data_IF_105544890298
#
_entry.id   IF_105544890298
#
_cell.length_a   1.000
_cell.length_b   1.000
_cell.length_c   1.000
_cell.angle_alpha   90.00
_cell.angle_beta   90.00
_cell.angle_gamma   90.00
#
_symmetry.space_group_name_H-M   'P 1'
#
loop_
_entity.id
_entity.type
_entity.pdbx_description
1 polymer ?
#
# COMPACT_ATOMS: atom_id res chain seq x y z
N UNK A 1 26.82 -28.15 25.30
CA UNK A 1 25.68 -27.78 24.11
C UNK A 1 26.15 -26.16 23.73
N UNK A 2 27.19 -26.12 22.79
CA UNK A 2 27.39 -24.72 21.66
C UNK A 2 27.76 -25.02 20.57
N UNK A 3 27.45 -26.17 20.09
CA UNK A 3 27.79 -26.41 18.46
C UNK A 3 26.10 -26.21 17.41
N UNK A 4 25.16 -26.16 18.03
CA UNK A 4 23.75 -25.58 16.99
C UNK A 4 23.36 -24.35 17.06
N UNK A 5 24.02 -23.22 17.45
CA UNK A 5 23.61 -21.70 17.17
C UNK A 5 25.05 -21.50 15.78
N UNK A 6 26.15 -21.97 15.46
CA UNK A 6 26.25 -21.51 14.23
C UNK A 6 26.45 -21.99 12.70
N UNK A 7 25.61 -22.88 12.80
CA UNK A 7 25.60 -24.04 11.31
C UNK A 7 24.26 -22.76 10.46
N UNK A 8 23.69 -21.93 11.56
CA UNK A 8 22.78 -21.56 10.53
C UNK A 8 22.84 -20.09 9.77
N UNK A 9 23.67 -19.79 9.69
CA UNK A 9 24.20 -18.14 9.51
C UNK A 9 25.28 -17.82 8.64
N UNK A 10 25.37 -19.52 7.81
CA UNK A 10 26.96 -19.50 6.93
C UNK A 10 26.27 -19.83 5.45
N UNK A 11 25.13 -19.80 5.11
CA UNK A 11 24.41 -20.32 3.62
C UNK A 11 23.15 -19.67 3.03
N UNK A 12 23.29 -18.54 3.21
CA UNK A 12 21.60 -18.30 2.25
C UNK A 12 22.33 -18.46 0.86
N UNK A 13 21.37 -19.60 0.23
CA UNK A 13 21.91 -19.73 -1.16
C UNK A 13 21.88 -18.47 -2.02
N UNK A 14 22.19 -18.67 -3.86
CA UNK A 14 22.08 -17.42 -4.21
C UNK A 14 20.40 -17.30 -4.55
N UNK A 15 19.80 -16.35 -5.07
CA UNK A 15 18.68 -16.02 -5.56
C UNK A 15 18.64 -16.48 -6.82
N UNK A 16 17.83 -17.35 -6.66
CA UNK A 16 17.63 -17.95 -8.37
C UNK A 16 16.33 -17.56 -8.82
N UNK A 17 16.04 -16.47 -9.94
CA UNK A 17 15.64 -15.97 -10.69
C UNK A 17 14.39 -16.91 -10.74
N UNK A 18 12.79 -16.99 -10.54
CA UNK A 18 11.91 -17.93 -11.45
C UNK A 18 11.94 -17.67 -13.03
N UNK A 19 12.37 -16.56 -13.10
CA UNK A 19 11.83 -16.35 -15.08
C UNK A 19 13.48 -15.26 -15.40
N UNK A 20 13.03 -15.23 -16.77
CA UNK A 20 13.90 -14.08 -17.56
C UNK A 20 12.90 -12.92 -17.03
N UNK A 21 12.97 -11.72 -17.05
CA UNK A 21 12.63 -10.31 -17.17
C UNK A 21 13.09 -9.05 -18.04
N UNK A 22 11.78 -9.27 -18.79
CA UNK A 22 12.51 -8.59 -20.19
C UNK A 22 12.16 -6.81 -19.57
N UNK A 23 12.93 -5.64 -19.90
CA UNK A 23 12.79 -4.62 -19.89
C UNK A 23 11.28 -4.02 -19.78
N UNK A 24 10.71 -3.37 -19.04
CA UNK A 24 9.95 -2.93 -19.34
C UNK A 24 10.01 -1.28 -19.01
N UNK A 25 8.97 -0.94 -20.07
CA UNK A 25 8.82 1.23 -20.21
C UNK A 25 8.22 1.41 -18.79
N UNK A 26 8.92 2.57 -18.37
CA UNK A 26 8.93 3.24 -17.19
C UNK A 26 7.30 3.26 -17.16
N UNK A 27 6.31 3.73 -17.76
CA UNK A 27 4.76 3.82 -17.85
C UNK A 27 3.87 2.70 -17.15
N UNK A 28 4.37 1.69 -17.73
CA UNK A 28 4.23 0.06 -17.60
C UNK A 28 4.57 -0.36 -16.56
N UNK A 29 5.72 0.31 -15.54
CA UNK A 29 6.38 -0.20 -14.48
C UNK A 29 5.52 0.72 -13.44
N UNK A 30 5.54 1.92 -13.66
CA UNK A 30 4.32 2.60 -12.41
C UNK A 30 3.12 2.20 -12.33
N UNK A 31 2.37 1.81 -13.35
CA UNK A 31 0.90 1.50 -13.72
C UNK A 31 1.04 0.21 -12.72
N UNK A 32 1.95 -1.00 -13.17
CA UNK A 32 2.12 -2.60 -12.82
C UNK A 32 2.33 -2.32 -10.97
N UNK A 33 3.17 -1.01 -10.48
CA UNK A 33 3.85 -1.09 -8.86
C UNK A 33 2.50 -0.57 -8.24
N UNK A 34 1.60 0.80 -9.18
CA UNK A 34 0.40 0.99 -8.19
C UNK A 34 -0.45 -0.22 -7.84
N UNK A 35 -0.71 -1.16 -8.89
CA UNK A 35 -1.67 -1.86 -8.84
C UNK A 35 -1.05 -3.12 -7.93
N UNK A 36 0.26 -3.49 -8.32
CA UNK A 36 0.52 -4.30 -7.22
C UNK A 36 0.08 -3.99 -5.59
N UNK A 37 0.64 -2.41 -5.24
CA UNK A 37 0.54 -2.42 -3.76
C UNK A 37 -0.78 -2.01 -3.10
N UNK A 38 -1.57 -1.33 -4.12
CA UNK A 38 -3.18 -1.66 -4.18
C UNK A 38 -3.71 -2.89 -3.52
N UNK A 39 -3.37 -3.95 -4.82
CA UNK A 39 -3.51 -5.21 -4.24
C UNK A 39 -3.33 -6.01 -2.71
N UNK A 40 -1.88 -5.60 -2.64
CA UNK A 40 -1.26 -6.31 -1.24
C UNK A 40 -1.81 -5.57 0.11
N UNK A 41 -2.81 -3.97 -0.09
CA UNK A 41 -3.06 -3.53 0.65
C UNK A 41 -4.82 -4.11 0.86
N UNK A 42 -4.96 -5.04 0.01
CA UNK A 42 -6.49 -5.34 0.94
C UNK A 42 -6.66 -6.56 1.65
N UNK A 43 -6.76 -6.84 2.54
CA UNK A 43 -6.99 -7.59 3.76
C UNK A 43 -8.02 -8.12 3.38
N UNK A 44 -7.95 -9.69 3.47
CA UNK A 44 -9.09 -10.29 3.54
C UNK A 44 -10.29 -10.21 2.80
N UNK A 45 -10.59 -10.05 1.63
CA UNK A 45 -11.72 -9.51 0.74
C UNK A 45 -12.97 -10.39 0.71
N UNK A 46 -14.12 -10.20 1.53
CA UNK A 46 -14.92 -10.82 1.60
C UNK A 46 -16.22 -10.98 0.42
N UNK A 47 -16.76 -11.93 -0.25
CA UNK A 47 -17.52 -12.38 -1.28
C UNK A 47 -18.41 -11.40 -2.07
N UNK A 48 -18.30 -11.27 -3.33
CA UNK A 48 -17.90 -12.24 -4.36
C UNK A 48 -17.11 -11.89 -5.68
N UNK A 49 -16.70 -11.01 -5.80
CA UNK A 49 -14.95 -10.29 -6.55
C UNK A 49 -14.68 -10.32 -6.27
N UNK A 50 -13.45 -10.34 -5.15
CA UNK A 50 -11.92 -11.02 -4.84
C UNK A 50 -11.44 -11.71 -4.58
N UNK A 51 -11.21 -12.88 -5.00
CA UNK A 51 -11.14 -13.93 -4.98
C UNK A 51 -9.25 -14.23 -4.45
N UNK A 52 -8.35 -14.69 -3.40
CA UNK A 52 -7.14 -15.07 -3.60
C UNK A 52 -6.10 -15.72 -4.58
N UNK A 53 -7.52 -16.33 -5.76
CA UNK A 53 -6.88 -16.57 -7.16
C UNK A 53 -6.70 -15.51 -7.70
N UNK A 54 -7.15 -14.63 -8.53
CA UNK A 54 -7.85 -13.63 -9.25
C UNK A 54 -6.37 -12.33 -8.64
N UNK A 55 -6.19 -12.33 -7.42
CA UNK A 55 -4.75 -11.54 -6.99
C UNK A 55 -3.26 -11.93 -7.46
N UNK A 56 -3.42 -13.80 -7.15
CA UNK A 56 -2.39 -14.25 -7.28
C UNK A 56 -2.11 -14.40 -8.87
N UNK A 57 -2.94 -14.77 -9.92
CA UNK A 57 -3.41 -14.71 -11.16
C UNK A 57 -2.16 -13.51 -11.43
N UNK A 58 -3.18 -12.28 -11.49
CA UNK A 58 -2.75 -10.67 -11.79
C UNK A 58 -1.32 -10.43 -11.06
N UNK A 59 -0.97 -10.41 -10.16
CA UNK A 59 0.55 -10.75 -9.75
C UNK A 59 1.52 -11.82 -10.38
N UNK A 60 1.48 -12.70 -11.06
CA UNK A 60 2.52 -13.84 -11.73
C UNK A 60 2.13 -12.96 -13.17
N UNK A 61 0.55 -12.96 -13.87
CA UNK A 61 1.06 -11.96 -15.03
C UNK A 61 2.06 -10.56 -14.77
N UNK A 62 1.88 -9.95 -13.82
CA UNK A 62 2.77 -8.85 -13.82
C UNK A 62 4.45 -9.62 -13.95
N UNK A 63 4.79 -10.19 -13.07
CA UNK A 63 6.13 -11.01 -13.17
C UNK A 63 5.99 -11.89 -14.87
N UNK A 64 5.38 -12.24 -15.52
CA UNK A 64 5.43 -12.65 -16.48
C UNK A 64 5.93 -11.49 -17.48
N UNK A 65 5.62 -10.23 -17.58
CA UNK A 65 5.58 -9.36 -18.04
C UNK A 65 6.96 -8.87 -18.22
N UNK A 66 7.58 -8.98 -17.06
CA UNK A 66 8.81 -8.49 -16.67
C UNK A 66 9.28 -7.70 -15.37
N UNK A 67 8.07 -7.42 -14.99
CA UNK A 67 8.03 -6.69 -13.27
C UNK A 67 8.37 -7.74 -12.15
N UNK A 68 9.97 -7.85 -11.90
CA UNK A 68 10.31 -8.58 -10.80
C UNK A 68 9.60 -8.32 -10.11
N UNK A 69 9.43 -7.21 -9.12
CA UNK A 69 9.01 -7.04 -7.68
C UNK A 69 7.69 -7.32 -7.44
N UNK A 70 6.78 -7.74 -8.84
CA UNK A 70 5.89 -8.69 -8.41
C UNK A 70 5.65 -10.07 -8.03
N UNK A 71 7.14 -11.05 -9.12
CA UNK A 71 7.53 -12.22 -8.52
C UNK A 71 7.94 -12.11 -6.82
N UNK A 72 8.75 -11.27 -6.62
CA UNK A 72 8.94 -10.97 -5.12
C UNK A 72 8.54 -11.32 -3.97
N UNK A 73 7.48 -10.31 -4.52
CA UNK A 73 6.20 -9.95 -3.59
C UNK A 73 5.28 -11.10 -3.69
N UNK A 74 5.28 -12.36 -4.61
CA UNK A 74 4.40 -13.13 -4.80
C UNK A 74 5.25 -14.33 -3.93
N UNK A 75 6.68 -14.56 -4.00
CA UNK A 75 7.52 -15.19 -3.04
C UNK A 75 7.73 -14.50 -1.37
N UNK A 76 7.33 -13.10 -1.35
CA UNK A 76 7.93 -12.97 0.43
C UNK A 76 6.49 -12.78 1.04
N UNK A 77 5.43 -12.68 0.23
CA UNK A 77 3.82 -12.22 0.69
C UNK A 77 3.17 -13.39 1.18
N UNK A 78 3.26 -14.20 1.27
CA UNK A 78 2.73 -15.72 0.97
C UNK A 78 1.40 -15.42 0.36
N UNK A 79 1.25 -14.88 -1.30
CA UNK A 79 0.12 -14.36 -2.00
C UNK A 79 -0.98 -16.28 -1.78
N UNK A 80 -0.64 -16.59 -1.22
CA UNK A 80 -1.35 -18.28 -0.95
C UNK A 80 -3.01 -17.92 0.19
N UNK A 81 -3.54 -19.71 0.09
CA UNK A 81 -4.74 -19.25 0.96
C UNK A 81 -4.28 -19.23 2.68
N UNK A 82 -3.26 -19.82 3.35
CA UNK A 82 -2.50 -19.87 4.46
C UNK A 82 -1.91 -18.28 4.92
N UNK A 83 -3.00 -17.66 5.51
CA UNK A 83 -2.22 -16.26 6.03
C UNK A 83 -1.70 -16.62 7.75
N UNK A 84 -0.58 -16.80 8.17
CA UNK A 84 0.15 -16.94 9.12
C UNK A 84 0.74 -15.52 9.22
N UNK A 85 -0.33 -14.74 10.09
CA UNK A 85 -0.66 -13.62 10.51
C UNK A 85 0.58 -13.83 11.95
N UNK A 86 2.27 -13.43 11.84
CA UNK A 86 3.02 -13.82 13.06
C UNK A 86 4.72 -13.71 12.65
N UNK A 87 5.04 -14.01 13.65
CA UNK A 87 6.62 -14.04 13.73
C UNK A 87 7.11 -15.20 12.78
N UNK A 88 7.77 -14.94 11.79
CA UNK A 88 8.00 -15.89 10.20
C UNK A 88 9.60 -16.15 10.71
N UNK A 89 10.04 -17.35 10.71
CA UNK A 89 11.28 -17.80 10.15
C UNK A 89 11.45 -18.14 8.81
N UNK A 90 11.95 -16.92 8.27
CA UNK A 90 12.05 -17.12 6.99
C UNK A 90 12.79 -18.58 6.73
N UNK A 91 12.08 -19.32 5.81
CA UNK A 91 12.79 -20.48 5.09
C UNK A 91 13.56 -20.28 3.68
N UNK A 92 15.16 -21.10 3.54
CA UNK A 92 16.55 -20.91 2.76
C UNK A 92 15.77 -19.82 1.66
N UNK A 93 14.90 -20.37 0.80
CA UNK A 93 14.46 -19.78 -0.27
C UNK A 93 13.68 -18.45 -0.64
N UNK A 94 13.01 -18.08 0.84
CA UNK A 94 12.79 -16.70 1.12
C UNK A 94 13.52 -15.76 1.31
N UNK A 95 14.64 -16.00 2.51
CA UNK A 95 16.30 -15.67 2.75
C UNK A 95 16.62 -15.00 1.15
N UNK A 96 16.90 -15.88 0.81
CA UNK A 96 17.31 -15.41 -0.83
C UNK A 96 17.01 -14.50 -1.53
N UNK A 97 15.66 -14.76 -2.07
CA UNK A 97 14.52 -13.87 -2.69
C UNK A 97 14.57 -11.99 -1.85
N UNK A 98 14.91 -12.01 -0.29
CA UNK A 98 14.24 -11.08 0.24
C UNK A 98 15.73 -10.35 0.20
N UNK A 99 16.88 -10.99 0.52
CA UNK A 99 18.35 -10.70 0.31
C UNK A 99 18.27 -9.42 -0.99
N UNK A 100 18.03 -10.71 -2.34
CA UNK A 100 17.74 -9.73 -3.95
C UNK A 100 17.06 -8.45 -3.66
N UNK A 101 15.74 -8.61 -3.29
CA UNK A 101 14.71 -7.85 -3.17
C UNK A 101 15.69 -6.53 -2.55
N UNK A 102 16.28 -6.49 -1.39
CA UNK A 102 17.13 -5.51 -0.34
C UNK A 102 18.45 -5.11 -1.06
N UNK A 103 19.22 -5.59 -2.53
CA UNK A 103 20.10 -5.55 -3.30
C UNK A 103 19.56 -4.21 -3.98
N UNK A 104 18.20 -4.70 -4.75
CA UNK A 104 17.55 -3.86 -5.58
C UNK A 104 16.84 -2.71 -5.00
N UNK A 105 16.74 -2.68 -3.48
CA UNK A 105 16.14 -1.68 -2.90
C UNK A 105 17.52 -0.77 -2.35
N UNK A 106 17.90 -0.98 -2.38
CA UNK A 106 19.61 -0.43 -1.91
C UNK A 106 20.26 0.13 -3.11
N UNK A 107 20.06 -0.51 -4.00
CA UNK A 107 20.50 0.20 -5.65
C UNK A 107 19.55 1.22 -5.93
N UNK A 108 18.65 1.48 -4.92
CA UNK A 108 17.67 2.79 -5.80
C UNK A 108 16.70 2.32 -6.04
N UNK A 109 15.61 1.39 -6.46
CA UNK A 109 14.83 0.93 -6.70
C UNK A 109 13.60 1.21 -6.23
N UNK A 110 12.46 2.13 -6.70
CA UNK A 110 11.42 2.85 -5.14
C UNK A 110 10.63 1.56 -5.08
N UNK A 111 9.89 0.81 -6.08
CA UNK A 111 9.15 -0.26 -6.22
C UNK A 111 10.15 -1.09 -5.28
N UNK A 112 11.08 -1.82 -5.18
CA UNK A 112 11.99 -2.81 -4.31
C UNK A 112 12.09 -1.83 -3.03
N UNK A 113 12.26 -0.86 -2.71
CA UNK A 113 11.91 -0.34 -1.37
C UNK A 113 10.41 0.14 -0.85
N UNK A 114 9.75 0.17 -1.52
CA UNK A 114 8.72 0.05 -0.81
C UNK A 114 7.75 -1.46 -0.30
N UNK A 115 8.30 -2.12 -1.02
CA UNK A 115 8.10 -3.87 -1.28
C UNK A 115 8.65 -4.15 0.41
N UNK A 116 9.95 -3.94 0.07
CA UNK A 116 11.07 -4.60 1.25
C UNK A 116 10.48 -3.70 2.48
N UNK A 117 9.71 -2.26 2.57
CA UNK A 117 9.04 -2.48 3.85
C UNK A 117 8.22 -3.02 4.25
N UNK A 118 7.62 -3.52 3.02
CA UNK A 118 6.39 -4.28 3.82
C UNK A 118 6.41 -5.40 3.87
N UNK A 119 7.50 -6.23 3.80
CA UNK A 119 8.22 -7.41 3.49
C UNK A 119 8.47 -7.04 5.80
N UNK A 120 9.22 -6.48 5.65
CA UNK A 120 9.82 -5.76 7.06
C UNK A 120 8.78 -5.63 7.98
N UNK A 121 7.64 -5.02 7.98
CA UNK A 121 6.36 -4.81 8.31
C UNK A 121 6.05 -6.01 8.73
N UNK A 122 5.68 -7.16 8.18
CA UNK A 122 4.80 -8.07 7.87
C UNK A 122 5.51 -9.32 8.90
N UNK A 123 6.96 -9.65 8.14
CA UNK A 123 7.35 -10.17 9.47
C UNK A 123 8.57 -10.11 10.71
N UNK A 124 8.51 -8.52 11.12
CA UNK A 124 8.90 -7.65 12.46
C UNK A 124 10.03 -7.97 11.91
N UNK A 125 10.88 -7.49 10.76
CA UNK A 125 12.61 -7.50 11.27
C UNK A 125 12.66 -6.59 11.76
N UNK A 126 13.91 -5.98 11.08
CA UNK A 126 14.64 -4.47 11.68
C UNK A 126 13.89 -3.26 10.92
N UNK A 127 13.08 -2.31 11.66
CA UNK A 127 12.19 -1.29 11.58
C UNK A 127 13.12 -0.04 11.57
N UNK A 128 14.39 0.15 11.38
CA UNK A 128 15.18 1.29 11.55
C UNK A 128 15.37 0.77 9.76
N UNK A 129 15.39 -0.06 8.90
CA UNK A 129 15.79 -0.38 7.64
C UNK A 129 14.03 -0.24 7.08
N UNK A 130 13.27 -0.63 7.44
CA UNK A 130 11.19 -0.29 7.34
C UNK A 130 11.36 1.51 7.17
N UNK A 131 11.91 2.29 8.00
CA UNK A 131 11.72 3.72 8.31
C UNK A 131 12.65 4.17 6.65
N UNK A 132 14.30 3.95 6.49
CA UNK A 132 14.76 4.17 5.55
C UNK A 132 14.58 3.81 4.27
N UNK A 133 14.28 3.09 3.42
CA UNK A 133 13.28 2.22 2.55
C UNK A 133 12.13 3.03 2.28
N UNK A 134 10.92 3.41 3.76
CA UNK A 134 9.64 4.11 3.39
C UNK A 134 10.31 5.38 3.25
N UNK A 135 11.24 6.40 3.22
CA UNK A 135 11.99 7.99 3.28
C UNK A 135 12.27 7.59 1.84
N UNK A 136 12.86 6.67 1.72
CA UNK A 136 13.36 6.86 0.08
C UNK A 136 12.56 7.00 -0.86
N UNK A 137 11.64 5.54 -0.61
CA UNK A 137 10.83 5.27 -1.72
C UNK A 137 9.54 6.43 -1.99
N UNK A 138 9.26 6.82 -0.94
CA UNK A 138 8.08 8.50 -0.89
C UNK A 138 9.30 9.42 -1.51
N UNK A 139 10.50 9.78 -1.00
CA UNK A 139 11.29 10.90 -1.67
C UNK A 139 11.41 10.59 -3.17
N UNK A 140 11.85 9.28 -3.94
CA UNK A 140 11.30 8.67 -5.01
C UNK A 140 10.00 9.14 -6.08
N UNK A 141 9.18 9.60 -4.80
CA UNK A 141 7.62 9.78 -5.42
C UNK A 141 6.90 8.71 -5.52
N UNK A 142 6.83 7.42 -4.89
CA UNK A 142 6.63 5.82 -5.25
C UNK A 142 4.98 6.46 -4.24
N UNK A 143 3.80 6.13 -4.77
CA UNK A 143 2.50 6.11 -4.55
C UNK A 143 2.38 6.15 -2.54
N UNK A 144 2.44 4.77 -2.53
CA UNK A 144 2.24 3.65 -1.83
C UNK A 144 2.94 4.05 -0.45
N UNK A 145 4.57 4.24 -0.78
CA UNK A 145 5.46 4.83 0.45
C UNK A 145 5.62 6.23 0.99
N UNK A 146 4.84 6.61 0.08
CA UNK A 146 4.26 8.43 0.73
C UNK A 146 3.24 8.27 1.22
N UNK A 147 2.08 7.37 0.99
CA UNK A 147 1.15 7.19 2.79
C UNK A 147 1.53 6.26 3.81
N UNK A 148 2.46 5.37 3.67
CA UNK A 148 3.58 4.58 4.62
C UNK A 148 4.39 5.76 5.65
N UNK A 149 4.77 6.92 4.38
CA UNK A 149 5.35 7.99 5.72
C UNK A 149 4.46 9.14 5.77
N UNK A 150 3.49 8.79 5.66
CA UNK A 150 2.35 9.44 6.38
C UNK A 150 2.27 9.19 7.63
N UNK A 151 2.24 7.58 8.06
CA UNK A 151 1.96 6.99 9.07
C UNK A 151 3.07 7.41 10.22
N UNK A 152 4.43 7.39 9.42
CA UNK A 152 5.57 7.63 10.50
C UNK A 152 5.57 9.11 11.18
N UNK A 153 5.00 10.32 9.97
CA UNK A 153 4.98 11.33 10.38
C UNK A 153 3.65 11.72 11.38
N UNK A 154 2.69 10.84 11.78
CA UNK A 154 1.77 10.63 12.34
C UNK A 154 1.89 10.06 13.78
N UNK A 155 1.55 11.20 14.98
CA UNK A 155 1.75 11.15 16.11
C UNK A 155 1.45 9.55 16.86
N UNK A 156 1.05 9.05 17.62
CA UNK A 156 1.99 9.33 18.33
C UNK A 156 3.59 8.50 18.18
N UNK A 157 4.81 9.07 17.92
CA UNK A 157 5.85 9.10 17.67
C UNK A 157 6.78 7.42 17.88
N UNK A 158 6.71 6.29 16.90
CA UNK A 158 7.00 5.32 17.00
C UNK A 158 8.57 5.06 18.08
N UNK A 159 9.27 3.90 18.90
CA UNK A 159 9.94 3.87 19.48
C UNK A 159 11.46 3.41 18.39
N UNK A 160 11.38 3.12 17.50
CA UNK A 160 12.25 3.27 16.64
C UNK A 160 12.46 4.09 15.04
N UNK A 161 11.65 5.00 15.43
CA UNK A 161 11.69 6.14 14.13
C UNK A 161 13.06 6.76 14.98
N UNK A 162 13.42 7.52 13.51
CA UNK A 162 14.17 8.69 13.92
C UNK A 162 13.07 10.12 13.05
N UNK A 163 12.72 9.84 12.24
CA UNK A 163 11.55 10.98 11.43
C UNK A 163 10.82 11.27 12.60
N UNK A 164 10.94 12.99 13.20
CA UNK A 164 10.41 13.57 13.82
C UNK A 164 8.91 13.31 13.32
N UNK A 165 7.69 13.54 14.22
CA UNK A 165 6.44 13.43 14.19
C UNK A 165 5.89 14.84 13.49
N UNK A 166 5.12 15.05 12.30
CA UNK A 166 4.35 16.45 12.18
C UNK A 166 3.16 16.24 11.45
N UNK A 167 2.29 16.43 12.00
CA UNK A 167 0.84 15.62 11.53
C UNK A 167 0.38 16.45 10.41
N UNK A 168 0.28 17.88 10.59
CA UNK A 168 0.56 18.87 8.98
C UNK A 168 0.76 17.86 7.63
N UNK A 169 2.58 17.71 7.94
CA UNK A 169 3.05 17.09 6.92
C UNK A 169 2.33 15.63 6.26
N UNK A 170 1.95 15.00 7.68
CA UNK A 170 1.53 13.29 7.55
C UNK A 170 -0.32 13.43 6.23
N UNK A 171 -0.87 14.81 7.32
CA UNK A 171 -2.44 14.90 6.43
C UNK A 171 -1.83 15.29 4.88
N UNK A 172 -0.73 16.12 4.28
CA UNK A 172 -0.46 16.45 3.37
C UNK A 172 0.01 15.57 2.15
N UNK A 173 0.99 14.56 2.82
CA UNK A 173 0.81 13.18 2.07
C UNK A 173 -0.14 12.11 2.02
N UNK A 174 -0.95 12.24 3.05
CA UNK A 174 -2.26 11.27 2.94
C UNK A 174 -2.78 11.63 1.08
N UNK A 175 -3.16 13.16 1.51
CA UNK A 175 -4.12 13.88 -0.05
C UNK A 175 -3.48 13.13 -1.16
N UNK A 176 -1.68 13.25 -1.27
CA UNK A 176 -0.80 13.35 -1.80
C UNK A 176 -0.82 11.95 -2.41
N UNK A 177 -0.64 10.96 -1.55
CA UNK A 177 -0.93 9.35 -2.01
C UNK A 177 -2.44 8.84 -2.58
N UNK A 178 -3.41 9.47 -2.00
CA UNK A 178 -4.71 9.38 -2.70
C UNK A 178 -4.85 9.77 -3.87
N UNK A 179 -4.42 11.53 -4.33
CA UNK A 179 -4.85 11.66 -5.36
C UNK A 179 -3.20 10.70 -6.86
N UNK A 180 -2.26 10.42 -6.18
CA UNK A 180 -1.46 9.01 -6.92
C UNK A 180 -2.38 7.76 -6.62
N UNK A 181 -3.03 7.71 -6.22
CA UNK A 181 -3.83 6.14 -6.87
C UNK A 181 -4.19 5.37 -5.85
N UNK A 182 -3.73 5.50 -4.36
CA UNK A 182 -3.21 4.78 -3.51
C UNK A 182 -4.78 4.65 -3.10
N UNK A 183 -5.74 3.48 -3.17
CA UNK A 183 -7.14 3.04 -3.41
C UNK A 183 -7.33 3.05 -2.06
N UNK A 184 -6.69 2.48 -0.87
CA UNK A 184 -6.99 2.72 0.54
C UNK A 184 -7.20 3.91 1.30
N UNK A 185 -6.28 4.92 0.93
CA UNK A 185 -6.39 6.37 1.24
C UNK A 185 -7.11 7.10 0.39
N UNK A 186 -7.86 6.91 -0.93
CA UNK A 186 -9.06 7.40 -1.27
C UNK A 186 -10.25 6.76 -0.91
N UNK A 187 -10.37 5.37 -0.36
CA UNK A 187 -11.52 4.93 0.53
C UNK A 187 -11.54 6.05 2.30
N UNK A 188 -10.45 5.70 2.79
CA UNK A 188 -10.57 6.40 3.83
C UNK A 188 -10.99 7.80 3.95
N UNK A 189 -11.01 8.74 2.60
CA UNK A 189 -10.95 9.95 1.85
C UNK A 189 -12.54 10.05 1.76
N UNK A 190 -13.39 9.16 1.02
CA UNK A 190 -14.62 8.69 0.67
C UNK A 190 -15.17 8.21 2.56
N UNK A 191 -14.98 7.93 3.43
CA UNK A 191 -15.31 7.55 4.96
C UNK A 191 -15.39 8.85 5.61
N UNK A 192 -14.02 9.52 5.64
CA UNK A 192 -14.22 10.51 6.08
C UNK A 192 -15.27 12.04 5.88
N UNK A 193 -15.37 12.29 4.24
CA UNK A 193 -16.13 13.14 3.95
C UNK A 193 -17.29 12.82 4.08
N UNK A 194 -17.96 11.60 3.56
CA UNK A 194 -19.32 11.01 3.69
C UNK A 194 -19.94 11.35 5.36
N UNK A 195 -19.29 10.92 6.16
CA UNK A 195 -19.46 11.22 7.75
C UNK A 195 -19.45 12.25 8.26
N UNK A 196 -18.33 13.47 7.81
CA UNK A 196 -17.85 14.24 8.34
C UNK A 196 -17.26 14.59 9.43
N UNK A 197 -16.69 13.99 9.82
CA UNK A 197 -15.47 13.72 10.94
C UNK A 197 -14.17 13.39 11.16
N UNK A 198 -13.49 13.23 12.14
CA UNK A 198 -12.06 13.93 12.22
C UNK A 198 -11.51 15.45 11.45
N UNK A 199 -12.48 16.54 11.45
CA UNK A 199 -12.23 17.76 10.87
C UNK A 199 -12.66 17.34 9.55
N UNK A 200 -13.11 16.63 8.84
CA UNK A 200 -13.31 16.59 7.41
C UNK A 200 -15.06 17.12 7.28
N UNK A 201 -15.55 17.98 6.44
CA UNK A 201 -16.74 18.72 6.79
C UNK A 201 -17.64 17.19 5.58
N UNK A 202 -19.09 17.80 6.29
CA UNK A 202 -20.13 16.26 5.53
C UNK A 202 -20.19 17.06 4.47
N UNK A 203 -19.74 16.20 3.09
CA UNK A 203 -19.58 16.49 1.83
C UNK A 203 -19.46 15.05 0.78
N UNK A 204 -20.87 14.84 0.76
CA UNK A 204 -21.52 13.26 -0.01
C UNK A 204 -20.52 13.43 -1.51
N UNK A 205 -20.53 14.81 -2.03
CA UNK A 205 -19.99 14.86 -3.55
C UNK A 205 -18.81 14.53 -3.67
N UNK A 206 -17.93 15.13 -2.64
CA UNK A 206 -16.38 15.03 -2.42
C UNK A 206 -16.25 13.08 -2.40
N UNK A 207 -16.64 13.17 -1.38
CA UNK A 207 -17.07 11.41 -0.93
C UNK A 207 -17.26 10.41 -2.28
N UNK A 208 -18.42 10.70 -3.23
CA UNK A 208 -18.10 10.62 -4.63
C UNK A 208 -17.41 10.51 -5.20
N UNK A 209 -16.79 11.16 -5.45
CA UNK A 209 -15.42 11.92 -6.15
C UNK A 209 -14.17 10.84 -5.59
N UNK A 210 -14.10 10.78 -4.58
CA UNK A 210 -12.92 10.12 -4.31
C UNK A 210 -13.42 8.42 -4.38
N UNK A 211 -14.47 8.03 -4.05
CA UNK A 211 -14.65 6.41 -4.44
C UNK A 211 -14.78 6.41 -5.97
N UNK A 212 -15.30 7.18 -6.50
CA UNK A 212 -15.12 6.98 -7.96
C UNK A 212 -13.40 6.78 -8.58
N UNK A 213 -12.98 7.53 -8.00
CA UNK A 213 -11.74 7.23 -8.06
C UNK A 213 -10.75 5.70 -7.62
N UNK A 214 -11.23 5.25 -6.51
CA UNK A 214 -10.84 4.29 -5.87
C UNK A 214 -11.36 2.80 -6.71
N UNK A 215 -12.62 2.84 -7.33
CA UNK A 215 -13.11 2.18 -8.25
C UNK A 215 -11.59 1.87 -9.54
N UNK A 216 -10.95 2.72 -9.67
CA UNK A 216 -10.03 2.45 -10.69
C UNK A 216 -8.99 1.27 -10.19
N UNK A 217 -8.65 1.06 -9.17
CA UNK A 217 -7.71 -0.19 -8.53
C UNK A 217 -7.95 -1.20 -8.88
N UNK A 218 -9.72 -1.92 -8.63
CA UNK A 218 -10.43 -2.98 -9.11
C UNK A 218 -10.05 -3.90 -8.57
N UNK A 219 -8.89 -3.53 -7.02
CA UNK A 219 -9.08 -4.24 -6.02
C UNK A 219 -10.59 -5.04 -5.37
N UNK A 220 -11.37 -5.05 -5.64
CA UNK A 220 -12.71 -5.12 -5.10
C UNK A 220 -12.94 -4.17 -3.63
N UNK A 221 -11.81 -3.79 -3.13
CA UNK A 221 -11.95 -2.41 -1.84
C UNK A 221 -13.04 -1.89 -1.68
N UNK A 222 -14.07 -1.56 -2.60
CA UNK A 222 -14.77 -0.20 -2.69
C UNK A 222 -15.99 -1.09 -2.59
N UNK A 223 -16.24 -2.33 -2.93
CA UNK A 223 -17.74 -2.64 -2.59
C UNK A 223 -18.62 -2.33 -1.48
N UNK A 224 -17.75 -2.24 0.05
CA UNK A 224 -17.98 -2.17 1.75
C UNK A 224 -18.45 -0.33 1.37
N UNK A 225 -17.94 0.59 1.37
CA UNK A 225 -17.82 1.59 1.09
C UNK A 225 -19.05 2.70 0.36
N UNK A 226 -18.80 1.34 -1.09
CA UNK A 226 -20.25 1.89 -1.58
C UNK A 226 -21.36 1.62 -1.58
N UNK A 227 -21.67 0.51 -1.18
CA UNK A 227 -23.36 0.56 -0.42
C UNK A 227 -22.94 1.58 0.63
N UNK A 228 -22.36 1.69 1.50
CA UNK A 228 -22.39 2.89 2.79
C UNK A 228 -22.71 3.54 2.32
N UNK A 229 -21.69 4.34 1.53
CA UNK A 229 -22.25 6.09 0.61
C UNK A 229 -23.37 5.85 -0.17
N UNK A 230 -24.22 5.02 -0.96
CA UNK A 230 -25.37 5.00 -1.47
C UNK A 230 -26.38 4.85 -0.27
N UNK A 231 -26.29 4.42 0.86
CA UNK A 231 -27.17 4.48 2.15
C UNK A 231 -27.37 5.80 2.86
N UNK A 232 -25.77 6.28 2.89
CA UNK A 232 -25.62 8.08 3.09
C UNK A 232 -25.78 8.85 2.20
N UNK A 233 -26.25 8.66 0.95
CA UNK A 233 -26.76 9.32 -0.17
C UNK A 233 -28.15 9.41 0.14
N UNK A 234 -29.07 8.48 0.57
CA UNK A 234 -30.43 8.10 0.66
C UNK A 234 -30.66 9.21 1.97
N UNK A 235 -30.14 8.87 3.02
CA UNK A 235 -30.41 9.95 4.32
C UNK A 235 -30.16 10.91 3.85
N UNK A 236 -29.20 11.31 3.26
CA UNK A 236 -28.75 13.11 3.02
C UNK A 236 -30.05 13.89 2.04
N UNK A 237 -30.41 13.07 1.05
CA UNK A 237 -31.47 13.54 0.26
C UNK A 237 -32.93 13.48 1.15
N UNK A 238 -33.06 12.44 1.59
CA UNK A 238 -34.45 12.83 2.76
C UNK A 238 -34.34 14.20 3.78
N UNK A 239 -33.00 14.56 3.87
CA UNK A 239 -32.93 15.90 4.84
C UNK A 239 -32.39 17.12 3.84
N UNK A 240 -32.85 17.10 2.69
CA UNK A 240 -32.40 18.53 2.09
C UNK A 240 -30.88 18.44 1.88
N UNK A 241 -29.96 17.46 1.68
CA UNK A 241 -28.60 18.25 2.32
C UNK A 241 -28.25 17.95 0.55
N UNK A 242 -27.35 19.12 -0.09
CA UNK A 242 -26.53 19.01 -0.97
C UNK A 242 -25.76 17.94 -1.46
N UNK A 243 -26.24 17.00 -2.46
CA UNK A 243 -25.02 16.21 -2.83
C UNK A 243 -24.65 16.21 -4.37
N UNK A 244 -24.50 17.13 -4.91
CA UNK A 244 -24.62 17.54 -6.52
C UNK A 244 -22.53 18.46 -6.51
N UNK A 245 -22.19 18.71 -5.12
CA UNK A 245 -20.43 19.17 -5.01
C UNK A 245 -19.70 18.11 -6.55
N UNK A 246 -19.42 19.06 -7.07
CA UNK A 246 -18.26 18.00 -8.59
C UNK A 246 -16.91 18.61 -7.35
N UNK A 247 -16.15 17.75 -7.03
CA UNK A 247 -14.71 17.58 -6.66
C UNK A 247 -13.66 17.25 -7.55
N UNK A 248 -13.06 18.43 -8.05
CA UNK A 248 -11.47 17.64 -8.91
C UNK A 248 -10.55 17.56 -8.26
N UNK A 249 -10.01 15.94 -8.31
CA UNK A 249 -9.03 15.77 -6.76
C UNK A 249 -7.40 16.58 -7.49
N UNK A 250 -7.32 17.20 -8.57
CA UNK A 250 -6.23 17.92 -8.55
C UNK A 250 -5.88 18.97 -8.46
N UNK A 251 -6.96 19.56 -7.92
CA UNK A 251 -6.66 20.81 -7.08
C UNK A 251 -6.40 21.08 -5.91
N UNK A 252 -4.95 21.90 -5.98
CA UNK A 252 -4.17 21.45 -4.98
C UNK A 252 -4.22 21.40 -3.33
N UNK A 253 -5.64 22.35 -3.09
CA UNK A 253 -6.07 22.35 -1.59
C UNK A 253 -7.25 21.29 -0.89
N UNK A 254 -7.21 20.37 -0.28
CA UNK A 254 -8.04 19.46 0.55
C UNK A 254 -7.60 20.34 1.90
N UNK A 255 -8.82 20.97 2.15
CA UNK A 255 -9.09 21.97 3.40
C UNK A 255 -10.06 21.35 4.47
N UNK A 256 -9.24 20.22 5.48
CA UNK A 256 -9.37 20.02 6.66
C UNK A 256 -10.19 21.45 7.17
N UNK A 257 -11.76 21.14 8.08
CA UNK A 257 -11.72 22.48 8.66
C UNK A 257 -10.54 21.77 10.05
N UNK A 258 -9.85 23.81 10.18
CA UNK A 258 -8.89 23.68 10.80
C UNK A 258 -9.41 24.08 12.43
N UNK A 259 -9.28 23.70 13.68
CA UNK A 259 -9.61 23.70 14.62
C UNK A 259 -8.52 25.00 14.87
#
# INVERSE_FOLDING_TARGET
MALSVLGWYIYTPPYHSPREYPPLAEADRQRMDLQLLNELAVNGSRPPLYTVERRRQLILDMAKQGFEVADLAYQLLNIGPTVNSGRHWLMPWERSAYHHLRRLADAGDPSAQCLAALVIARWGLDMRNYERYVVQAANAGQPYCIFLMSAILNPPAKYWQKTPVDERKSEELRVLAARKGVEWVQLYLTSLYSQGIKGYPLNIGKAKCWLSLAEQADTGGTLTEKSNLIWLTQQAQGKGIDISEHYDPKQRRETKLTN
#
